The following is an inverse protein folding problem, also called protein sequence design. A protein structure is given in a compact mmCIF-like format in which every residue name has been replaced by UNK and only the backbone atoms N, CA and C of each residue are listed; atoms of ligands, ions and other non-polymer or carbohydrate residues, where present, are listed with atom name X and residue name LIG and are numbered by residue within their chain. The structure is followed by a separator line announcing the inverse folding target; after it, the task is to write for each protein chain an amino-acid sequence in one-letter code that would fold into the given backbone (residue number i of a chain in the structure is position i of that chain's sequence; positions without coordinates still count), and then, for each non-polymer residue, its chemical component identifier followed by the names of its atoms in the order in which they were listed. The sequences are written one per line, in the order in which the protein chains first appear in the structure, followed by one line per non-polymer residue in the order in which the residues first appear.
data_IF_074111148364
#
_entry.id   IF_074111148364
#
_cell.length_a   1.000
_cell.length_b   1.000
_cell.length_c   1.000
_cell.angle_alpha   90.00
_cell.angle_beta   90.00
_cell.angle_gamma   90.00
#
_symmetry.space_group_name_H-M   'P 1'
#
loop_
_entity.id
_entity.type
_entity.pdbx_description
1 polymer ?
#
# COMPACT_ATOMS: atom_id res chain seq x y z
N UNK A 1 7.48 38.07 29.83
CA UNK A 1 6.45 38.02 28.84
C UNK A 1 6.08 36.89 29.12
N UNK A 2 5.22 36.25 29.89
CA UNK A 2 4.88 34.36 29.27
C UNK A 2 4.36 34.59 28.09
N UNK A 3 4.99 33.37 27.61
CA UNK A 3 4.81 32.80 25.95
C UNK A 3 2.80 32.56 26.21
N UNK A 4 2.40 32.98 26.04
CA UNK A 4 1.18 32.16 25.76
C UNK A 4 0.76 31.24 25.47
N UNK A 5 -0.37 30.04 26.28
CA UNK A 5 -0.17 28.88 26.22
C UNK A 5 -0.77 28.21 24.86
N UNK A 6 -0.44 27.42 23.89
CA UNK A 6 -1.22 27.17 22.98
C UNK A 6 -2.37 26.24 23.09
N UNK A 7 -3.49 26.77 22.47
CA UNK A 7 -4.89 26.54 22.63
C UNK A 7 -4.76 25.17 22.19
N UNK A 8 -5.53 24.10 23.56
CA UNK A 8 -5.86 23.03 22.82
C UNK A 8 -6.36 22.67 21.58
N UNK A 9 -6.09 21.71 20.97
CA UNK A 9 -6.69 21.53 19.92
C UNK A 9 -6.34 19.72 19.89
N UNK A 10 -8.07 19.02 20.29
CA UNK A 10 -8.33 17.76 19.96
C UNK A 10 -7.76 16.91 18.69
N UNK A 11 -8.40 17.85 17.67
CA UNK A 11 -8.71 17.10 16.62
C UNK A 11 -7.13 16.82 15.87
N UNK A 12 -6.01 18.01 16.25
CA UNK A 12 -4.64 17.65 16.15
C UNK A 12 -4.02 16.50 16.74
N UNK A 13 -4.66 16.58 18.17
CA UNK A 13 -4.24 15.61 18.93
C UNK A 13 -3.99 14.23 18.82
N UNK A 14 -5.64 13.80 17.99
CA UNK A 14 -6.15 12.97 17.73
C UNK A 14 -5.54 11.84 16.83
N UNK A 15 -5.31 13.23 15.30
CA UNK A 15 -4.33 13.27 14.05
C UNK A 15 -3.17 12.49 14.34
N UNK A 16 -2.07 12.90 15.65
CA UNK A 16 -1.21 12.64 15.58
C UNK A 16 -1.12 10.92 16.55
N UNK A 17 -1.96 11.09 17.53
CA UNK A 17 -2.17 9.67 18.34
C UNK A 17 -2.43 8.26 16.87
N UNK A 18 -3.44 8.54 16.33
CA UNK A 18 -3.72 7.88 14.84
C UNK A 18 -2.73 7.81 14.09
N UNK A 19 -1.60 8.69 13.45
CA UNK A 19 -0.72 8.28 12.74
C UNK A 19 0.35 7.48 13.41
N UNK A 20 0.75 7.58 15.06
CA UNK A 20 1.64 7.06 15.55
C UNK A 20 1.01 5.59 15.61
N UNK A 21 0.36 5.46 15.75
CA UNK A 21 -0.66 3.80 15.93
C UNK A 21 -0.10 3.03 14.90
N UNK A 22 -0.40 3.80 13.46
CA UNK A 22 -0.28 3.34 11.87
C UNK A 22 1.17 2.97 12.23
N UNK A 23 2.24 3.82 12.21
CA UNK A 23 3.56 3.67 12.45
C UNK A 23 3.78 2.51 13.00
N UNK A 24 3.50 2.59 14.41
CA UNK A 24 4.22 1.53 15.23
C UNK A 24 3.40 0.11 14.75
N UNK A 25 2.41 -0.06 14.52
CA UNK A 25 2.11 -1.01 13.92
C UNK A 25 2.01 -1.30 12.42
N UNK A 26 3.20 -0.76 11.62
CA UNK A 26 3.26 -0.79 10.80
C UNK A 26 2.57 -1.26 9.72
N UNK A 27 1.55 -0.30 9.76
CA UNK A 27 0.40 -0.71 9.36
C UNK A 27 0.31 -0.42 7.53
N UNK A 28 0.03 -1.35 6.38
CA UNK A 28 -0.27 -0.91 5.04
C UNK A 28 -1.69 -1.30 4.79
N UNK A 29 -2.38 -0.97 3.51
CA UNK A 29 -3.27 -1.88 2.58
C UNK A 29 -2.74 -2.26 1.52
N UNK A 30 -2.82 -3.26 1.26
CA UNK A 30 -2.05 -3.76 -0.06
C UNK A 30 -3.55 -4.61 -1.00
N UNK A 31 -3.17 -4.62 -2.00
CA UNK A 31 -4.09 -5.63 -3.23
C UNK A 31 -3.05 -6.50 -4.23
N UNK A 32 -3.92 -7.56 -4.61
CA UNK A 32 -3.19 -8.32 -5.53
C UNK A 32 -4.35 -8.84 -6.45
N UNK A 33 -3.95 -8.99 -7.67
CA UNK A 33 -4.92 -9.05 -8.89
C UNK A 33 -4.36 -10.56 -9.92
N UNK A 34 -4.75 -11.58 -10.51
CA UNK A 34 -5.04 -12.39 -9.45
C UNK A 34 -4.70 -12.78 -7.84
N UNK A 35 -4.86 -13.40 -6.79
CA UNK A 35 -6.03 -13.66 -6.77
C UNK A 35 -7.47 -12.90 -6.75
N UNK A 36 -7.02 -11.48 -6.87
CA UNK A 36 -8.25 -10.33 -6.12
C UNK A 36 -8.58 -10.28 -4.50
N UNK A 37 -7.31 -10.05 -4.04
CA UNK A 37 -6.92 -9.98 -2.44
C UNK A 37 -6.31 -8.67 -2.25
N UNK A 38 -7.63 -7.82 -1.18
CA UNK A 38 -7.09 -7.10 -0.65
C UNK A 38 -7.33 -6.70 0.85
N UNK A 39 -6.26 -6.59 1.69
CA UNK A 39 -6.14 -7.12 3.07
C UNK A 39 -5.29 -5.40 3.84
N UNK A 40 -5.86 -5.05 5.13
CA UNK A 40 -4.55 -4.55 6.00
C UNK A 40 -3.89 -5.35 6.54
N UNK A 41 -2.36 -5.20 6.52
CA UNK A 41 -1.70 -5.88 6.99
C UNK A 41 0.03 -5.10 7.70
N UNK A 42 0.62 -5.56 8.39
CA UNK A 42 1.92 -5.06 9.36
C UNK A 42 2.87 -6.06 7.68
N UNK A 43 3.44 -4.30 7.03
CA UNK A 43 4.67 -4.18 6.07
C UNK A 43 5.78 -5.10 6.48
N UNK A 44 6.17 -5.09 7.43
CA UNK A 44 7.50 -5.54 7.86
C UNK A 44 7.37 -7.16 8.14
N UNK A 45 6.30 -7.77 8.62
CA UNK A 45 5.90 -9.24 9.14
C UNK A 45 4.87 -9.80 8.14
N UNK A 46 4.08 -9.29 7.18
CA UNK A 46 3.05 -9.79 6.19
C UNK A 46 2.10 -10.40 7.23
N UNK A 47 1.54 -10.22 7.73
CA UNK A 47 0.61 -10.47 9.05
C UNK A 47 -0.43 -9.29 8.72
N UNK A 48 -1.83 -10.13 8.37
CA UNK A 48 -2.88 -9.39 8.65
C UNK A 48 -2.93 -8.98 9.76
N UNK A 49 -3.72 -7.81 9.95
CA UNK A 49 -3.98 -6.65 11.26
C UNK A 49 -5.61 -6.61 11.25
N UNK A 50 -5.59 -6.83 12.47
CA UNK A 50 -7.48 -7.24 12.56
C UNK A 50 -7.98 -6.43 13.72
N UNK A 51 -6.99 -5.74 14.00
CA UNK A 51 -7.33 -4.80 15.36
C UNK A 51 -8.06 -3.69 14.46
N UNK A 52 -9.54 -3.32 15.56
CA UNK A 52 -10.32 -2.35 14.65
C UNK A 52 -9.69 -1.30 14.94
N UNK A 53 -8.92 -0.65 16.43
CA UNK A 53 -8.51 0.81 16.39
C UNK A 53 -7.19 1.04 15.21
N UNK A 54 -6.71 0.58 14.48
CA UNK A 54 -6.03 0.34 13.87
C UNK A 54 -6.35 0.57 12.40
N UNK A 55 -7.83 0.02 12.29
CA UNK A 55 -8.68 0.27 11.14
C UNK A 55 -9.59 1.55 11.12
N UNK A 56 -9.73 1.76 12.42
CA UNK A 56 -10.51 3.17 12.45
C UNK A 56 -9.38 4.74 12.16
N UNK A 57 -8.34 4.07 12.93
CA UNK A 57 -7.26 4.85 12.50
C UNK A 57 -6.24 5.17 11.46
N UNK A 58 -7.30 4.35 10.10
CA UNK A 58 -6.64 4.07 8.98
C UNK A 58 -7.83 5.14 8.56
N UNK A 59 -9.33 4.49 8.63
CA UNK A 59 -9.99 4.46 7.78
C UNK A 59 -10.63 6.38 7.98
N UNK A 60 -10.56 6.76 9.24
CA UNK A 60 -11.61 8.01 9.73
C UNK A 60 -10.37 9.15 9.27
N UNK A 61 -9.11 8.85 9.44
CA UNK A 61 -8.32 10.17 9.35
C UNK A 61 -7.69 9.96 8.18
N UNK A 62 -7.35 11.19 7.56
CA UNK A 62 -6.57 11.43 6.20
C UNK A 62 -4.99 11.67 6.52
N UNK A 63 -4.17 10.76 5.79
CA UNK A 63 -2.61 10.52 5.92
C UNK A 63 -1.97 10.87 4.53
N UNK A 64 -0.87 11.13 4.74
CA UNK A 64 -0.15 10.95 3.34
C UNK A 64 0.55 9.66 3.52
N UNK A 65 0.54 9.68 1.71
CA UNK A 65 0.72 8.06 1.35
C UNK A 65 1.55 7.76 0.59
N UNK A 66 2.43 6.81 0.94
CA UNK A 66 3.37 6.39 -0.01
C UNK A 66 2.83 4.89 -1.14
N UNK A 67 2.66 5.06 -2.01
CA UNK A 67 1.57 3.80 -3.19
C UNK A 67 2.56 3.42 -3.47
N UNK A 68 2.60 2.29 -3.59
CA UNK A 68 3.95 1.18 -4.53
C UNK A 68 2.66 0.62 -5.55
N UNK A 69 2.98 0.18 -6.66
CA UNK A 69 2.14 -0.43 -7.90
C UNK A 69 3.38 -1.01 -8.85
N UNK A 70 3.06 -2.45 -8.62
CA UNK A 70 3.82 -3.92 -9.49
C UNK A 70 2.77 -4.74 -10.06
N UNK A 71 3.21 -4.68 -11.55
CA UNK A 71 2.56 -6.20 -12.50
C UNK A 71 3.59 -6.75 -12.31
N UNK A 72 3.41 -7.64 -12.21
CA UNK A 72 3.82 -9.12 -12.16
C UNK A 72 3.83 -9.78 -13.45
N UNK A 73 5.01 -9.54 -14.37
CA UNK A 73 5.80 -10.69 -15.42
C UNK A 73 5.89 -12.37 -15.01
N UNK A 74 5.96 -13.20 -16.09
CA UNK A 74 6.72 -14.15 -16.35
C UNK A 74 6.49 -14.34 -17.66
N UNK A 75 8.43 -14.97 -18.06
CA UNK A 75 8.98 -15.32 -19.31
C UNK A 75 8.38 -16.35 -19.99
N UNK A 76 8.28 -16.30 -20.80
CA UNK A 76 8.11 -18.21 -21.59
C UNK A 76 9.08 -19.42 -20.86
N UNK A 77 9.91 -18.38 -20.60
CA UNK A 77 11.11 -19.91 -19.70
C UNK A 77 10.75 -19.96 -18.37
N UNK A 78 9.57 -19.63 -17.83
CA UNK A 78 9.48 -19.54 -16.35
C UNK A 78 10.15 -18.20 -15.73
N UNK A 79 11.22 -17.07 -16.53
CA UNK A 79 11.44 -16.21 -15.50
C UNK A 79 10.94 -15.36 -14.85
N UNK A 80 10.21 -15.02 -13.83
CA UNK A 80 9.90 -14.15 -13.01
C UNK A 80 10.78 -12.68 -12.65
N UNK A 81 10.04 -11.71 -13.22
CA UNK A 81 9.92 -10.18 -13.04
C UNK A 81 8.99 -9.18 -12.49
N UNK A 82 9.10 -7.98 -11.84
CA UNK A 82 7.93 -7.07 -11.84
C UNK A 82 8.49 -6.04 -12.37
N UNK A 83 7.76 -5.20 -13.06
CA UNK A 83 7.62 -3.76 -13.49
C UNK A 83 6.99 -3.12 -12.24
N UNK A 84 7.20 -1.79 -11.78
CA UNK A 84 7.49 -1.28 -10.67
C UNK A 84 6.91 0.35 -10.65
N UNK A 85 6.52 0.95 -9.83
CA UNK A 85 6.40 2.38 -9.73
C UNK A 85 6.07 2.87 -8.46
N UNK A 86 7.06 3.81 -7.35
CA UNK A 86 6.93 4.23 -6.37
C UNK A 86 6.40 5.78 -6.19
N UNK A 87 5.20 6.15 -5.51
CA UNK A 87 4.94 7.83 -5.70
C UNK A 87 4.41 8.05 -4.26
N UNK A 88 4.37 9.12 -3.70
CA UNK A 88 3.75 9.72 -2.38
C UNK A 88 2.61 10.83 -2.73
N UNK A 89 1.43 10.94 -2.11
CA UNK A 89 0.72 11.59 -2.21
C UNK A 89 1.04 13.21 -1.92
N UNK A 90 0.99 14.06 -2.70
CA UNK A 90 1.26 15.32 -2.33
C UNK A 90 0.66 16.13 -1.33
N UNK A 91 -0.86 15.52 -0.88
CA UNK A 91 -1.65 15.67 0.10
C UNK A 91 -2.26 15.03 0.92
N UNK A 92 -2.49 15.20 1.77
CA UNK A 92 -3.66 14.24 3.04
C UNK A 92 -4.84 13.82 2.48
N UNK A 93 -5.19 12.29 2.24
CA UNK A 93 -5.89 11.35 1.61
C UNK A 93 -6.51 10.53 2.72
N UNK A 94 -7.88 10.65 2.77
CA UNK A 94 -8.55 9.03 3.29
C UNK A 94 -8.68 7.76 2.18
N UNK A 95 -8.22 6.99 2.87
CA UNK A 95 -8.08 5.59 2.08
C UNK A 95 -8.95 5.50 1.25
N UNK A 96 -10.21 5.62 1.73
CA UNK A 96 -11.51 5.33 0.22
C UNK A 96 -10.68 6.59 -1.03
N UNK A 97 -10.25 7.31 -0.53
CA UNK A 97 -10.12 8.16 -1.91
C UNK A 97 -9.10 7.61 -3.00
N UNK A 98 -7.73 6.99 -2.55
CA UNK A 98 -6.92 6.79 -3.04
C UNK A 98 -6.96 6.16 -4.34
N UNK A 99 -8.19 4.97 -4.53
CA UNK A 99 -8.34 4.40 -5.69
C UNK A 99 -8.22 4.78 -6.89
N UNK A 100 -8.52 6.19 -7.13
CA UNK A 100 -8.69 7.36 -8.58
C UNK A 100 -7.02 7.94 -8.55
N UNK A 101 -6.03 7.95 -7.58
CA UNK A 101 -4.76 8.28 -7.30
C UNK A 101 -4.34 6.94 -7.83
N UNK A 102 -4.35 5.49 -7.46
CA UNK A 102 -3.70 4.18 -7.96
C UNK A 102 -4.06 3.57 -9.36
N UNK A 103 -5.22 4.12 -9.70
CA UNK A 103 -5.80 3.78 -11.32
C UNK A 103 -5.21 4.53 -12.35
N UNK A 104 -4.66 5.75 -12.17
CA UNK A 104 -3.69 6.68 -12.84
C UNK A 104 -2.94 6.01 -12.97
N UNK A 105 -1.71 5.71 -12.32
CA UNK A 105 -0.54 5.26 -12.13
C UNK A 105 -0.37 3.61 -12.44
N UNK A 106 -1.67 2.69 -12.17
CA UNK A 106 -1.73 1.60 -12.81
C UNK A 106 -1.62 1.45 -14.15
N UNK A 107 -2.77 1.97 -14.53
CA UNK A 107 -3.58 1.95 -16.19
C UNK A 107 -1.84 2.39 -17.07
N UNK A 108 -1.33 3.49 -16.67
CA UNK A 108 0.27 3.70 -17.48
C UNK A 108 1.44 2.29 -17.05
N UNK A 109 1.19 1.62 -16.28
CA UNK A 109 2.12 0.96 -15.45
C UNK A 109 1.66 -0.31 -16.93
N UNK A 110 0.48 -0.97 -16.54
CA UNK A 110 0.36 -1.90 -17.07
C UNK A 110 -0.05 -1.66 -18.80
N UNK A 111 -0.33 -0.48 -19.39
CA UNK A 111 0.44 -0.29 -20.97
C UNK A 111 1.57 -0.23 -20.70
N UNK A 112 2.84 -0.42 -20.01
CA UNK A 112 4.33 -0.16 -20.19
C UNK A 112 4.55 -1.55 -20.18
N UNK A 113 3.81 -2.51 -19.70
CA UNK A 113 4.25 -4.29 -19.43
C UNK A 113 3.95 -4.94 -20.76
N UNK A 114 4.97 -6.22 -21.01
CA UNK A 114 4.54 -6.88 -22.03
C UNK A 114 3.04 -7.81 -21.92
N UNK A 115 2.43 -7.63 -22.01
CA UNK A 115 1.17 -8.37 -22.15
C UNK A 115 1.06 -9.69 -22.52
N UNK A 116 2.08 -10.54 -23.13
CA UNK A 116 2.59 -11.78 -23.37
C UNK A 116 2.78 -12.64 -22.05
N UNK A 117 3.60 -12.05 -21.28
CA UNK A 117 4.21 -11.83 -19.86
C UNK A 117 3.49 -11.73 -18.52
N UNK A 118 2.68 -10.46 -18.76
CA UNK A 118 1.52 -10.12 -17.62
C UNK A 118 0.68 -11.39 -16.97
N UNK A 119 1.09 -11.72 -15.54
CA UNK A 119 -0.16 -12.41 -14.98
C UNK A 119 -0.42 -12.27 -13.51
N UNK A 120 -0.64 -10.38 -13.24
CA UNK A 120 -0.84 -9.98 -12.82
C UNK A 120 -0.78 -8.54 -12.26
N UNK A 121 -1.25 -8.11 -11.41
CA UNK A 121 -0.63 -7.04 -10.27
C UNK A 121 -1.21 -6.56 -9.30
N UNK A 122 -0.47 -5.53 -8.73
CA UNK A 122 -1.14 -5.31 -7.44
C UNK A 122 -0.37 -3.66 -6.87
N UNK A 123 -0.62 -3.74 -5.80
CA UNK A 123 -0.62 -1.91 -4.81
C UNK A 123 -0.33 -2.26 -3.67
N UNK A 124 0.51 -1.63 -2.65
CA UNK A 124 0.84 -1.07 -1.82
C UNK A 124 0.43 -0.06 -1.20
N UNK A 125 0.07 0.35 0.00
CA UNK A 125 -0.61 2.15 0.29
C UNK A 125 0.07 2.29 1.95
N UNK A 126 1.01 3.00 2.02
CA UNK A 126 1.42 3.21 3.52
C UNK A 126 0.79 4.41 3.78
N UNK A 127 0.09 4.61 5.18
CA UNK A 127 0.06 5.96 5.91
C UNK A 127 1.04 6.74 6.19
N UNK A 128 2.94 6.71 5.52
CA UNK A 128 3.29 7.42 6.14
C UNK A 128 4.05 7.91 4.77
N UNK A 129 5.38 8.68 4.89
CA UNK A 129 6.17 8.61 3.69
C UNK A 129 7.24 8.00 4.10
N UNK A 130 7.38 7.06 3.44
CA UNK A 130 8.39 6.22 3.46
C UNK A 130 9.13 5.46 2.15
N UNK A 131 10.48 5.30 1.59
CA UNK A 131 10.83 4.51 0.72
C UNK A 131 10.73 3.38 1.03
N UNK A 132 9.78 1.85 0.29
CA UNK A 132 9.75 0.70 -0.24
C UNK A 132 10.99 0.09 -0.41
N UNK A 133 11.41 -0.62 -0.41
CA UNK A 133 12.42 -1.46 -1.49
C UNK A 133 11.63 -2.25 -2.39
N UNK A 134 12.38 -2.67 -3.30
CA UNK A 134 11.98 -3.72 -4.24
C UNK A 134 11.59 -4.82 -2.97
N UNK A 135 12.81 -4.97 -2.89
CA UNK A 135 12.32 -6.40 -1.85
C UNK A 135 11.49 -6.42 -1.07
N UNK A 136 11.05 -5.54 0.32
CA UNK A 136 10.20 -5.33 0.88
C UNK A 136 9.12 -5.45 0.21
N UNK A 137 8.58 -4.85 -1.23
CA UNK A 137 7.20 -4.74 -2.07
C UNK A 137 7.00 -6.23 -2.48
N UNK A 138 8.04 -7.06 -2.91
CA UNK A 138 7.72 -8.38 -3.46
C UNK A 138 8.04 -9.40 -2.30
N UNK A 139 8.32 -9.04 -0.62
CA UNK A 139 8.04 -10.08 0.27
C UNK A 139 6.52 -9.75 0.06
N UNK A 140 6.03 -8.65 0.28
CA UNK A 140 4.17 -7.98 0.57
C UNK A 140 3.03 -8.87 -0.12
N UNK A 141 3.60 -9.05 -1.65
CA UNK A 141 3.02 -9.08 -2.79
C UNK A 141 2.87 -11.19 -2.66
N UNK A 142 4.41 -11.62 -2.35
CA UNK A 142 5.00 -13.02 -2.10
C UNK A 142 3.89 -13.45 -1.10
N UNK A 143 3.49 -13.00 -0.31
CA UNK A 143 2.66 -13.31 1.34
C UNK A 143 1.24 -12.99 0.90
N UNK A 144 0.84 -12.11 -0.01
CA UNK A 144 -0.83 -12.02 -0.58
C UNK A 144 -1.05 -13.23 -2.09
N UNK A 145 -0.21 -14.43 -2.59
CA UNK A 145 0.22 -15.12 -3.45
C UNK A 145 0.35 -14.47 -4.64
N UNK A 146 1.09 -13.30 -5.13
CA UNK A 146 1.06 -12.33 -6.69
C UNK A 146 1.71 -13.86 -7.23
N UNK A 147 2.71 -14.67 -6.98
CA UNK A 147 3.40 -16.16 -7.91
C UNK A 147 2.61 -16.85 -7.57
N UNK A 148 1.56 -17.12 -6.97
CA UNK A 148 1.07 -18.13 -6.72
C UNK A 148 -0.17 -18.17 -8.10
N UNK A 149 0.23 -19.14 -9.35
CA UNK A 149 -0.42 -19.32 -10.50
C UNK A 149 -0.48 -20.85 -10.38
N UNK A 150 -1.80 -21.64 -9.62
CA UNK A 150 -1.99 -22.73 -10.55
C UNK A 150 -2.12 -22.74 -11.51
N UNK A 151 -1.34 -23.62 -12.16
CA UNK A 151 -1.23 -23.94 -13.81
C UNK A 151 -2.41 -24.80 -13.97
N UNK A 152 -3.38 -24.39 -14.71
CA UNK A 152 -5.00 -25.12 -15.38
C UNK A 152 -4.10 -26.21 -15.76
N UNK A 153 -4.01 -27.27 -15.58
CA UNK A 153 -3.49 -28.42 -15.82
C UNK A 153 -5.02 -28.74 -17.27
#
# INVERSE_FOLDING_TARGET
MSKPRKKHNLKARMGRACRALLKTNYACVANVEPPDHQVMLHWKHCTQIRSVEVANALCDMAHRWTIYISVFCEMPDGVQYSKSVQFSTEGMHLVANLESEIEKHHAGLCASANKAHTIGSGWIAIPDTIDLTEDQANRIFKAMGAWSHKKAA
#
